data_IF_068577633783
#
_entry.id   IF_068577633783
#
_cell.length_a   1.000
_cell.length_b   1.000
_cell.length_c   1.000
_cell.angle_alpha   90.00
_cell.angle_beta   90.00
_cell.angle_gamma   90.00
#
_symmetry.space_group_name_H-M   'P 1'
#
loop_
_entity.id
_entity.type
_entity.pdbx_description
1 polymer ?
#
# COMPACT_ATOMS: atom_id res chain seq x y z
N UNK A 1 39.04 85.74 -32.35
CA UNK A 1 38.46 85.98 -31.21
C UNK A 1 37.53 84.95 -30.86
N UNK A 2 37.89 83.80 -30.86
CA UNK A 2 36.76 82.29 -30.75
C UNK A 2 36.32 82.02 -28.97
N UNK A 3 35.19 82.15 -28.79
CA UNK A 3 34.55 81.93 -27.59
C UNK A 3 34.01 80.73 -27.99
N UNK A 4 35.02 79.69 -26.46
CA UNK A 4 34.31 78.06 -26.45
C UNK A 4 33.78 78.03 -25.77
N UNK A 5 31.92 77.95 -26.09
CA UNK A 5 30.48 77.58 -24.85
C UNK A 5 31.22 76.15 -24.69
N UNK A 6 31.77 75.72 -23.16
CA UNK A 6 31.19 74.16 -23.07
C UNK A 6 30.25 74.12 -22.53
N UNK A 7 29.07 73.42 -23.08
CA UNK A 7 27.23 72.77 -22.92
C UNK A 7 27.97 71.71 -20.73
N UNK A 8 27.79 71.79 -20.52
CA UNK A 8 28.25 70.38 -19.06
C UNK A 8 26.61 69.76 -19.33
N UNK A 9 26.71 68.43 -19.86
CA UNK A 9 25.09 67.40 -19.65
C UNK A 9 25.42 67.29 -18.13
N UNK A 10 24.85 67.46 -17.83
CA UNK A 10 24.14 66.36 -16.37
C UNK A 10 23.43 65.43 -16.60
N UNK A 11 24.28 64.05 -16.78
CA UNK A 11 23.22 63.09 -16.47
C UNK A 11 22.59 62.79 -15.42
N UNK A 12 21.91 62.62 -15.08
CA UNK A 12 20.59 62.14 -14.06
C UNK A 12 20.71 60.84 -14.22
N UNK A 13 20.86 60.35 -13.40
CA UNK A 13 20.69 58.51 -13.53
C UNK A 13 20.01 58.32 -12.78
N UNK A 14 18.18 57.56 -13.31
CA UNK A 14 17.11 57.24 -12.18
C UNK A 14 17.71 55.85 -11.44
N UNK A 15 18.41 56.26 -10.21
CA UNK A 15 18.21 55.12 -9.69
C UNK A 15 16.75 53.80 -9.24
N UNK A 16 16.67 53.09 -10.39
CA UNK A 16 15.80 52.27 -10.62
C UNK A 16 16.25 51.06 -9.22
N UNK A 17 15.40 51.49 -7.99
CA UNK A 17 15.23 50.51 -6.97
C UNK A 17 14.47 49.89 -7.58
N UNK A 18 15.56 48.37 -7.79
CA UNK A 18 14.62 46.75 -8.07
C UNK A 18 14.47 46.48 -6.68
N UNK A 19 12.71 47.17 -6.56
CA UNK A 19 12.52 45.80 -5.44
C UNK A 19 12.18 44.75 -5.64
N UNK A 20 13.51 43.63 -5.38
CA UNK A 20 13.61 42.17 -5.30
C UNK A 20 11.85 42.25 -4.75
N UNK A 21 11.05 41.67 -5.29
CA UNK A 21 9.90 41.40 -4.44
C UNK A 21 10.40 39.72 -3.89
N UNK A 22 10.58 39.87 -2.18
CA UNK A 22 11.10 38.80 -1.97
C UNK A 22 9.73 37.54 -1.82
N UNK A 23 10.05 36.76 -3.17
CA UNK A 23 8.88 35.59 -3.43
C UNK A 23 9.31 34.84 -1.82
N UNK A 24 8.10 34.91 -1.21
CA UNK A 24 8.54 34.57 0.37
C UNK A 24 8.17 32.70 -0.41
N UNK A 25 9.01 32.17 -0.23
CA UNK A 25 8.97 30.82 -0.62
C UNK A 25 8.22 30.03 0.12
N UNK A 26 7.03 29.43 -0.48
CA UNK A 26 5.89 28.76 0.59
C UNK A 26 6.65 27.77 1.15
N UNK A 27 6.95 27.23 2.40
CA UNK A 27 7.29 26.55 3.04
C UNK A 27 6.62 24.85 2.89
N UNK A 28 7.28 24.10 1.96
CA UNK A 28 6.90 22.97 1.44
C UNK A 28 6.57 22.11 2.97
N UNK A 29 5.28 21.40 2.96
CA UNK A 29 5.10 20.88 4.34
C UNK A 29 5.59 19.67 4.12
N UNK A 30 5.74 18.86 3.46
CA UNK A 30 6.88 18.00 3.72
C UNK A 30 7.93 18.12 4.35
N UNK A 31 8.70 19.20 3.96
CA UNK A 31 10.04 19.80 4.55
C UNK A 31 9.94 20.08 5.47
N UNK A 32 8.55 20.62 5.96
CA UNK A 32 8.53 21.27 7.62
C UNK A 32 7.87 20.18 8.69
N UNK A 33 7.24 18.72 8.33
CA UNK A 33 6.99 17.82 8.37
C UNK A 33 8.21 17.13 9.33
N UNK A 34 9.29 16.78 8.00
CA UNK A 34 10.30 16.18 8.25
C UNK A 34 11.03 17.10 9.03
N UNK A 35 11.41 18.18 9.29
CA UNK A 35 12.23 18.55 10.44
C UNK A 35 11.63 18.93 11.59
N UNK A 36 10.16 18.84 11.73
CA UNK A 36 9.53 18.96 13.22
C UNK A 36 9.57 17.56 13.55
N UNK A 37 9.01 16.28 12.64
CA UNK A 37 9.76 14.87 13.31
C UNK A 37 11.46 14.91 13.48
N UNK A 38 12.47 15.39 12.76
CA UNK A 38 13.75 15.17 12.93
C UNK A 38 14.08 15.64 14.41
N UNK A 39 13.71 16.75 14.85
CA UNK A 39 13.86 17.54 15.72
C UNK A 39 13.28 16.91 16.90
N UNK A 40 12.66 15.74 17.03
CA UNK A 40 11.99 15.05 18.21
C UNK A 40 12.67 13.84 18.37
N UNK A 41 13.56 13.52 17.23
CA UNK A 41 14.67 12.69 17.42
C UNK A 41 15.30 12.70 18.59
N UNK A 42 15.41 11.20 18.96
CA UNK A 42 16.68 10.87 20.49
C UNK A 42 18.27 11.40 19.78
N UNK A 43 19.13 11.90 20.26
CA UNK A 43 20.33 12.08 19.79
C UNK A 43 20.98 10.85 20.12
N UNK A 44 21.44 11.32 18.65
CA UNK A 44 22.48 9.78 17.80
C UNK A 44 23.53 10.49 17.71
N UNK A 45 24.52 9.66 17.45
CA UNK A 45 25.94 9.34 17.01
C UNK A 45 26.28 9.38 15.87
N UNK A 46 25.62 8.59 15.12
CA UNK A 46 24.81 8.17 13.67
C UNK A 46 23.65 8.19 12.93
N UNK A 47 23.29 8.79 11.77
CA UNK A 47 22.33 8.80 11.56
C UNK A 47 21.24 7.44 11.21
N UNK A 48 20.08 8.10 12.30
CA UNK A 48 18.82 6.83 12.40
C UNK A 48 18.28 6.30 11.04
N UNK A 49 18.24 4.91 10.91
CA UNK A 49 17.43 4.62 10.18
C UNK A 49 16.06 4.38 10.25
N UNK A 50 15.20 4.89 9.24
CA UNK A 50 13.99 5.17 9.01
C UNK A 50 13.35 4.33 7.65
N UNK A 51 12.33 3.48 7.79
CA UNK A 51 11.29 3.69 6.81
C UNK A 51 10.70 4.25 6.64
N UNK A 52 9.80 4.55 5.28
CA UNK A 52 8.80 4.98 5.36
C UNK A 52 7.85 3.98 4.67
N UNK A 53 6.48 4.00 5.78
CA UNK A 53 5.49 2.99 5.65
C UNK A 53 4.69 3.25 4.77
N UNK A 54 3.26 3.09 5.01
CA UNK A 54 1.94 3.07 4.75
C UNK A 54 1.15 4.36 5.30
N UNK A 55 0.59 5.27 4.60
CA UNK A 55 -0.40 5.98 4.76
C UNK A 55 -2.06 6.04 4.48
N UNK A 56 -2.90 5.92 5.69
CA UNK A 56 -4.14 5.56 5.29
C UNK A 56 -5.12 6.76 5.17
N UNK A 57 -5.98 6.74 4.77
CA UNK A 57 -7.59 7.80 4.54
C UNK A 57 -8.27 7.27 5.77
N UNK A 58 -7.70 8.56 6.76
CA UNK A 58 -9.24 8.11 7.99
C UNK A 58 -8.38 7.40 8.94
N UNK A 59 -9.41 6.65 9.66
CA UNK A 59 -9.62 5.62 10.95
C UNK A 59 -9.66 4.06 9.65
N UNK A 60 -9.24 4.26 8.23
CA UNK A 60 -9.60 3.00 7.43
C UNK A 60 -8.52 2.24 7.40
N UNK A 61 -8.55 0.73 6.49
CA UNK A 61 -7.05 0.73 5.96
C UNK A 61 -6.85 0.95 4.61
N UNK A 62 -7.36 1.98 4.32
CA UNK A 62 -7.64 2.00 2.49
C UNK A 62 -6.84 3.65 2.50
N UNK A 63 -6.15 3.20 0.78
CA UNK A 63 -5.03 4.21 0.49
C UNK A 63 -5.77 4.81 -0.79
N UNK A 64 -5.13 5.96 -0.67
CA UNK A 64 -5.29 6.89 -2.19
C UNK A 64 -4.08 7.69 -2.76
N UNK A 65 -3.93 8.03 -4.26
CA UNK A 65 -3.07 8.19 -4.69
C UNK A 65 -2.21 9.32 -4.16
N UNK A 66 -2.79 10.02 -3.23
CA UNK A 66 -1.93 10.83 -1.93
C UNK A 66 -0.91 9.86 -1.14
N UNK A 67 -1.31 8.37 -0.85
CA UNK A 67 -1.04 7.70 0.01
C UNK A 67 0.52 7.60 -0.79
N UNK A 68 0.32 7.60 -1.90
CA UNK A 68 1.83 7.44 -2.92
C UNK A 68 3.21 8.48 -2.56
N UNK A 69 2.16 9.85 -2.99
CA UNK A 69 2.77 10.95 -3.13
C UNK A 69 3.55 11.35 -1.35
N UNK A 70 2.76 11.04 -0.35
CA UNK A 70 3.19 11.90 0.83
C UNK A 70 4.62 10.69 1.39
N UNK A 71 4.48 9.51 1.28
CA UNK A 71 5.54 8.02 1.30
C UNK A 71 6.84 9.08 0.36
N UNK A 72 6.67 8.92 -1.29
CA UNK A 72 7.59 9.75 -1.87
C UNK A 72 8.23 10.98 -1.22
N UNK A 73 7.50 11.89 -0.70
CA UNK A 73 8.13 13.11 -0.85
C UNK A 73 8.58 12.83 0.58
N UNK A 74 8.30 12.39 1.73
CA UNK A 74 8.69 12.12 2.83
C UNK A 74 10.23 11.02 2.52
N UNK A 75 10.00 9.89 2.14
CA UNK A 75 11.64 9.63 1.63
C UNK A 75 12.55 10.64 0.86
N UNK A 76 11.89 11.60 0.50
CA UNK A 76 12.81 12.48 -0.37
C UNK A 76 12.96 13.72 0.76
N UNK A 77 12.32 13.85 1.79
CA UNK A 77 12.18 15.14 2.34
C UNK A 77 13.53 14.79 4.05
N UNK A 78 13.04 13.46 4.47
CA UNK A 78 13.69 13.00 5.71
C UNK A 78 15.50 13.08 5.27
N UNK A 79 16.10 12.50 4.87
CA UNK A 79 17.42 12.39 4.25
C UNK A 79 18.38 13.54 4.58
N UNK A 80 17.10 14.71 4.30
CA UNK A 80 17.71 16.26 3.84
C UNK A 80 18.35 16.92 5.50
N UNK A 81 18.06 16.07 6.38
CA UNK A 81 18.41 16.56 7.88
C UNK A 81 20.41 16.01 8.18
N UNK A 82 20.54 14.91 7.55
CA UNK A 82 22.02 14.46 7.70
C UNK A 82 21.61 13.27 9.11
N UNK A 83 20.75 13.48 9.85
CA UNK A 83 20.45 12.90 11.21
C UNK A 83 19.29 11.45 10.65
N UNK A 84 18.74 11.73 9.80
CA UNK A 84 18.12 10.21 9.15
C UNK A 84 18.51 9.76 7.74
N UNK A 85 18.85 8.02 7.48
CA UNK A 85 19.02 7.41 6.44
C UNK A 85 17.81 6.24 6.48
N UNK A 86 17.15 7.15 4.86
CA UNK A 86 15.63 6.21 4.90
C UNK A 86 16.02 4.79 4.36
N UNK A 87 15.29 3.98 4.56
CA UNK A 87 15.50 2.45 3.80
C UNK A 87 14.08 2.27 3.03
N UNK A 88 14.82 2.06 1.40
CA UNK A 88 13.49 2.12 0.46
C UNK A 88 12.53 0.90 0.71
N UNK A 89 11.03 1.03 0.32
CA UNK A 89 10.29 -0.26 0.41
C UNK A 89 10.57 -1.23 0.09
N UNK A 90 11.39 -1.89 -0.79
CA UNK A 90 11.63 -3.18 -0.87
C UNK A 90 12.54 -3.94 -0.21
N UNK A 91 13.63 -3.13 0.77
CA UNK A 91 13.81 -3.60 2.07
C UNK A 91 13.24 -3.84 3.40
N UNK A 92 11.79 -2.99 3.47
CA UNK A 92 11.25 -2.99 4.51
C UNK A 92 9.87 -4.32 4.38
N UNK A 93 9.03 -4.14 3.10
CA UNK A 93 8.85 -5.47 2.69
C UNK A 93 9.24 -7.07 3.36
N UNK A 94 10.61 -6.61 3.20
CA UNK A 94 11.35 -7.96 3.47
C UNK A 94 11.58 -8.20 5.38
N UNK A 95 11.41 -6.89 6.03
CA UNK A 95 11.36 -6.50 7.21
C UNK A 95 10.30 -6.84 7.47
N UNK A 96 9.06 -6.60 7.49
CA UNK A 96 7.54 -6.70 7.45
C UNK A 96 7.44 -8.39 7.92
N UNK A 97 7.63 -8.90 6.61
CA UNK A 97 7.83 -10.13 6.93
C UNK A 97 8.28 -11.25 7.76
N UNK A 98 9.70 -10.63 8.26
CA UNK A 98 10.57 -11.21 8.98
C UNK A 98 10.32 -10.73 10.39
N UNK A 99 9.44 -9.58 10.34
CA UNK A 99 8.75 -9.36 12.12
C UNK A 99 7.60 -10.12 12.13
N UNK A 100 6.56 -10.47 11.34
CA UNK A 100 5.72 -11.17 11.26
C UNK A 100 5.66 -11.98 11.61
N UNK A 101 7.46 -13.02 11.05
CA UNK A 101 7.64 -14.33 10.98
C UNK A 101 7.83 -14.57 12.64
N UNK A 102 8.78 -13.34 13.26
CA UNK A 102 8.95 -13.59 14.60
C UNK A 102 8.68 -13.17 15.62
N UNK A 103 7.29 -12.75 15.17
CA UNK A 103 6.01 -12.63 16.36
C UNK A 103 5.06 -13.74 16.17
N UNK A 104 5.30 -14.80 15.51
CA UNK A 104 4.65 -16.28 15.68
C UNK A 104 5.00 -16.90 16.55
N UNK A 105 4.51 -17.92 17.14
CA UNK A 105 4.87 -18.91 18.64
C UNK A 105 5.66 -19.52 17.84
N UNK A 106 5.72 -19.67 16.98
CA UNK A 106 6.89 -20.89 16.48
C UNK A 106 8.66 -20.65 16.21
N UNK A 107 8.84 -19.37 17.11
CA UNK A 107 10.17 -19.27 17.21
C UNK A 107 10.48 -19.52 18.77
N UNK A 108 10.72 -20.74 19.26
CA UNK A 108 11.56 -20.79 19.97
C UNK A 108 11.88 -19.91 20.85
N UNK A 109 12.04 -19.26 22.21
CA UNK A 109 12.50 -18.49 23.41
C UNK A 109 13.76 -18.83 23.05
N UNK A 110 14.97 -17.83 22.73
CA UNK A 110 16.34 -18.12 22.58
C UNK A 110 17.23 -18.26 21.17
N UNK A 111 16.08 -19.17 19.98
CA UNK A 111 16.48 -19.22 18.90
C UNK A 111 15.99 -18.20 17.98
N UNK A 112 15.51 -17.16 18.73
CA UNK A 112 15.33 -16.15 17.96
C UNK A 112 16.56 -15.39 17.11
N UNK A 113 16.92 -16.16 15.84
CA UNK A 113 17.70 -15.51 15.42
C UNK A 113 18.22 -14.56 15.55
N UNK A 114 19.74 -14.07 16.12
CA UNK A 114 20.00 -12.24 16.61
C UNK A 114 19.89 -12.03 15.24
N UNK A 115 18.73 -11.31 14.97
CA UNK A 115 18.37 -9.96 13.89
C UNK A 115 19.14 -10.45 12.52
N UNK A 116 17.88 -11.11 11.93
CA UNK A 116 18.29 -10.47 10.37
C UNK A 116 18.03 -8.99 10.43
N UNK A 117 19.56 -8.31 10.82
CA UNK A 117 19.20 -7.16 10.84
C UNK A 117 19.36 -6.60 8.92
N UNK A 118 18.14 -6.59 8.35
CA UNK A 118 17.97 -6.32 6.44
C UNK A 118 18.43 -4.44 7.71
N UNK A 119 19.52 -4.40 7.31
CA UNK A 119 20.62 -2.90 7.56
C UNK A 119 19.92 -2.36 8.91
N UNK A 120 19.07 -3.03 9.41
CA UNK A 120 19.56 -1.70 11.03
C UNK A 120 18.16 -1.06 10.85
N UNK A 121 16.96 -1.04 10.32
CA UNK A 121 15.75 -0.15 10.35
C UNK A 121 15.79 -0.24 12.11
N UNK A 122 15.49 1.13 12.44
CA UNK A 122 15.16 1.61 13.86
C UNK A 122 13.47 1.93 13.73
N UNK A 123 13.02 2.24 13.07
CA UNK A 123 11.77 3.11 13.26
C UNK A 123 11.45 2.92 11.76
N UNK A 124 9.64 2.90 11.42
CA UNK A 124 8.62 2.85 10.20
C UNK A 124 8.15 4.58 11.00
N UNK A 125 8.43 5.33 10.23
CA UNK A 125 7.65 6.35 9.53
C UNK A 125 5.96 6.17 8.86
N UNK A 126 5.01 6.23 9.50
CA UNK A 126 3.72 6.29 9.06
C UNK A 126 2.63 6.75 9.22
N UNK A 127 1.35 6.64 8.90
CA UNK A 127 0.72 7.86 9.43
C UNK A 127 -0.71 7.52 8.73
N UNK A 128 -1.83 8.79 9.01
CA UNK A 128 -3.31 8.77 8.37
C UNK A 128 -3.35 10.25 7.66
N UNK A 129 -4.41 10.53 6.91
CA UNK A 129 -4.93 11.48 6.49
C UNK A 129 -5.97 11.73 6.60
N UNK A 130 -6.68 12.85 6.71
CA UNK A 130 -7.97 13.58 6.68
C UNK A 130 -8.39 14.53 5.09
N UNK A 131 -9.32 14.60 5.17
CA UNK A 131 -9.86 16.09 4.58
C UNK A 131 -10.95 16.46 5.20
N UNK A 132 -11.29 17.99 4.73
CA UNK A 132 -12.46 18.36 5.26
C UNK A 132 -13.13 18.69 3.78
N UNK A 133 -12.52 18.99 2.36
CA UNK A 133 -13.00 19.02 1.47
C UNK A 133 -11.99 20.36 1.12
N UNK A 134 -11.70 21.28 2.09
CA UNK A 134 -10.79 22.78 2.18
C UNK A 134 -9.03 22.30 2.09
N UNK A 135 -9.23 21.49 3.07
CA UNK A 135 -7.55 21.37 4.02
C UNK A 135 -7.14 19.89 3.74
N UNK A 136 -6.27 19.50 3.57
CA UNK A 136 -5.96 17.71 4.22
C UNK A 136 -5.23 17.84 5.25
N UNK A 137 -5.70 17.33 6.43
CA UNK A 137 -4.06 17.14 7.43
C UNK A 137 -3.65 15.72 7.37
N UNK A 138 -2.63 15.78 7.54
CA UNK A 138 -1.59 14.38 7.59
C UNK A 138 -1.38 14.15 9.43
N UNK A 139 -1.08 12.83 9.75
CA UNK A 139 -0.97 12.65 11.14
C UNK A 139 0.18 11.35 10.90
N UNK A 140 1.33 11.73 11.27
CA UNK A 140 2.62 10.76 11.26
C UNK A 140 3.00 10.98 12.64
N UNK A 141 3.29 9.19 12.69
CA UNK A 141 3.57 8.75 13.72
C UNK A 141 5.32 8.16 13.44
N UNK A 142 6.36 8.04 13.79
CA UNK A 142 7.36 6.82 14.07
C UNK A 142 7.14 5.80 14.80
N UNK A 143 6.99 4.50 14.24
CA UNK A 143 6.84 3.48 15.58
C UNK A 143 8.45 3.05 15.17
N UNK A 144 8.63 3.00 16.54
CA UNK A 144 10.35 2.46 16.86
C UNK A 144 10.15 0.61 16.84
N UNK A 145 10.53 -0.57 16.65
CA UNK A 145 10.70 -1.38 15.99
C UNK A 145 11.52 -2.25 17.38
N UNK A 146 11.94 -1.76 18.10
CA UNK A 146 12.81 -2.15 19.63
C UNK A 146 11.84 -2.23 20.57
N UNK A 147 10.63 -0.93 20.14
CA UNK A 147 10.19 -0.20 21.43
C UNK A 147 10.64 0.80 21.49
N UNK A 148 9.87 1.68 22.62
CA UNK A 148 9.89 3.10 22.41
C UNK A 148 8.81 3.74 22.47
N UNK A 149 8.98 4.74 23.39
CA UNK A 149 7.72 6.14 22.86
C UNK A 149 7.80 6.23 21.37
N UNK A 150 6.38 6.30 21.33
CA UNK A 150 6.05 6.41 19.69
C UNK A 150 6.22 8.05 19.27
N UNK A 151 7.42 8.45 18.55
CA UNK A 151 7.05 10.23 18.10
C UNK A 151 5.68 10.50 17.20
N UNK A 152 5.43 11.55 16.99
CA UNK A 152 3.80 11.95 16.79
C UNK A 152 4.59 13.32 16.26
N UNK A 153 3.68 13.53 15.17
CA UNK A 153 3.94 14.98 14.59
C UNK A 153 2.41 15.21 13.50
N UNK A 154 2.12 16.24 13.40
CA UNK A 154 0.88 16.85 11.78
C UNK A 154 1.49 17.75 11.44
N UNK A 155 0.89 18.05 10.03
CA UNK A 155 1.01 19.30 9.40
C UNK A 155 -0.59 19.20 8.35
N UNK A 156 -0.84 20.21 8.17
CA UNK A 156 -2.19 20.69 7.67
C UNK A 156 -2.03 21.84 6.52
N UNK A 157 -2.21 21.08 5.24
CA UNK A 157 -2.05 22.20 3.95
C UNK A 157 -3.45 22.44 3.34
N UNK A 158 -3.54 23.11 2.21
CA UNK A 158 -5.28 23.19 1.51
C UNK A 158 -5.01 22.57 0.41
N UNK A 159 -6.21 21.75 0.36
CA UNK A 159 -6.55 20.50 -0.81
C UNK A 159 -5.75 20.48 -1.83
N UNK A 160 -6.03 22.28 -2.72
CA UNK A 160 -6.01 22.75 -4.08
C UNK A 160 -3.99 22.76 -4.18
N UNK A 161 -3.21 22.37 -2.59
CA UNK A 161 -1.47 22.62 -3.09
C UNK A 161 -1.20 21.02 -3.02
N UNK A 162 -2.02 20.28 -2.48
CA UNK A 162 -1.48 18.44 -2.32
C UNK A 162 -1.86 18.13 -4.13
N UNK A 163 -3.08 18.42 -4.46
CA UNK A 163 -3.80 18.01 -5.89
C UNK A 163 -2.91 18.45 -6.51
N UNK A 164 -2.22 19.25 -6.99
CA UNK A 164 -1.51 19.68 -8.29
C UNK A 164 -0.16 18.90 -7.87
N UNK A 165 -0.02 18.38 -6.82
CA UNK A 165 1.41 17.08 -7.21
C UNK A 165 0.66 15.72 -7.17
N UNK A 166 0.04 15.63 -7.20
CA UNK A 166 -1.30 13.98 -7.42
C UNK A 166 -1.55 13.93 -8.70
N UNK A 167 -2.25 14.95 -10.03
CA UNK A 167 -3.04 15.17 -10.34
C UNK A 167 -2.55 16.72 -11.09
N UNK A 168 -1.44 17.45 -11.53
CA UNK A 168 -1.45 18.54 -12.41
C UNK A 168 -2.23 19.18 -13.16
N UNK A 169 -2.61 18.00 -13.87
CA UNK A 169 -3.34 18.73 -15.14
C UNK A 169 -4.81 18.49 -14.79
N UNK A 170 -5.24 17.98 -13.60
CA UNK A 170 -6.53 17.86 -13.52
C UNK A 170 -7.20 19.11 -12.68
N UNK A 171 -8.62 18.90 -12.72
CA UNK A 171 -9.25 20.43 -12.16
C UNK A 171 -9.73 20.22 -10.45
N UNK A 172 -9.68 21.24 -9.76
CA UNK A 172 -9.89 21.51 -8.47
C UNK A 172 -10.95 20.30 -7.63
N UNK A 173 -12.00 19.89 -8.32
CA UNK A 173 -13.08 19.32 -8.67
C UNK A 173 -12.47 17.83 -8.49
N UNK A 174 -11.71 17.51 -9.17
CA UNK A 174 -10.85 16.18 -9.44
C UNK A 174 -9.77 15.74 -8.53
N UNK A 175 -9.39 16.56 -8.03
CA UNK A 175 -8.82 16.56 -6.76
C UNK A 175 -9.31 16.14 -5.58
N UNK A 176 -10.04 16.30 -5.42
CA UNK A 176 -10.94 15.48 -4.16
C UNK A 176 -10.89 13.59 -4.68
N UNK A 177 -10.68 12.81 -5.35
CA UNK A 177 -10.55 11.69 -6.13
C UNK A 177 -9.20 11.85 -5.24
N UNK A 178 -8.20 12.18 -5.99
CA UNK A 178 -6.85 12.27 -5.25
C UNK A 178 -6.48 11.42 -3.58
N UNK A 179 -7.68 12.60 -2.86
CA UNK A 179 -7.07 12.26 -1.72
C UNK A 179 -7.88 11.07 -1.19
N UNK A 180 -9.74 11.58 -1.72
CA UNK A 180 -10.56 9.83 -1.27
C UNK A 180 -10.54 8.93 -1.68
N UNK A 181 -10.33 7.73 -0.87
CA UNK A 181 -10.76 6.69 -2.07
C UNK A 181 -11.78 6.40 -2.50
N UNK A 182 -12.05 6.17 -3.93
CA UNK A 182 -12.97 5.88 -4.64
C UNK A 182 -13.63 4.76 -3.61
N UNK A 183 -15.41 4.90 -4.26
CA UNK A 183 -16.36 3.86 -3.69
C UNK A 183 -15.65 4.03 -1.89
N UNK A 184 -15.52 5.11 -1.32
CA UNK A 184 -15.39 4.73 0.13
C UNK A 184 -16.03 4.32 1.22
N UNK A 185 -17.45 4.22 0.84
CA UNK A 185 -17.99 3.66 2.03
C UNK A 185 -18.67 2.11 1.37
N UNK A 186 -18.33 2.09 0.23
CA UNK A 186 -18.91 0.46 -0.27
C UNK A 186 -17.52 -0.39 0.01
N UNK A 187 -16.47 0.31 -0.10
CA UNK A 187 -14.79 0.06 -0.11
C UNK A 187 -15.18 -0.56 1.53
N UNK A 188 -15.45 0.47 2.55
CA UNK A 188 -14.88 -0.13 3.74
C UNK A 188 -16.02 -0.70 4.38
N UNK A 189 -17.58 -0.67 3.71
CA UNK A 189 -18.76 -2.03 3.82
C UNK A 189 -17.78 -3.89 3.49
N UNK A 190 -17.77 -3.58 2.20
CA UNK A 190 -16.75 -4.78 1.92
C UNK A 190 -15.72 -5.59 2.35
N UNK A 191 -14.68 -4.30 3.10
CA UNK A 191 -13.64 -4.70 3.67
C UNK A 191 -13.81 -5.50 5.08
N UNK A 192 -15.48 -4.54 5.56
CA UNK A 192 -15.81 -5.18 7.11
C UNK A 192 -16.46 -6.70 6.73
N UNK A 193 -16.98 -6.51 5.99
CA UNK A 193 -18.22 -7.71 5.18
C UNK A 193 -16.89 -9.41 5.49
N UNK A 194 -16.13 -8.65 4.57
CA UNK A 194 -15.02 -9.89 4.29
C UNK A 194 -13.79 -9.87 5.76
N UNK A 195 -13.48 -9.00 6.41
CA UNK A 195 -12.93 -8.60 7.38
C UNK A 195 -13.64 -9.79 8.71
N UNK A 196 -14.77 -9.25 8.71
CA UNK A 196 -15.65 -9.54 9.98
C UNK A 196 -16.73 -10.73 9.67
N UNK A 197 -17.15 -10.84 8.44
CA UNK A 197 -17.61 -11.99 8.01
C UNK A 197 -16.47 -13.29 8.87
N UNK A 198 -16.44 -14.20 9.66
CA UNK A 198 -16.40 -15.29 9.73
C UNK A 198 -15.53 -16.18 8.93
N UNK A 199 -15.29 -16.04 7.36
CA UNK A 199 -14.65 -16.26 6.72
C UNK A 199 -13.56 -17.00 6.88
N UNK A 200 -12.78 -15.70 7.42
CA UNK A 200 -11.78 -16.01 7.99
C UNK A 200 -11.60 -16.54 9.67
N UNK A 201 -12.56 -17.73 9.85
CA UNK A 201 -12.31 -18.46 10.84
C UNK A 201 -12.23 -20.22 10.15
N UNK A 202 -11.64 -20.01 8.65
CA UNK A 202 -11.18 -21.36 8.28
C UNK A 202 -9.59 -21.70 9.19
N UNK A 203 -10.05 -22.31 9.48
CA UNK A 203 -8.54 -22.96 10.57
C UNK A 203 -7.29 -22.83 10.07
N UNK A 204 -6.68 -21.96 10.90
CA UNK A 204 -5.32 -21.64 10.82
C UNK A 204 -4.21 -22.39 11.22
N UNK A 205 -4.44 -23.71 10.10
CA UNK A 205 -3.42 -24.70 10.56
C UNK A 205 -1.79 -24.36 10.67
N UNK A 206 -1.81 -22.95 9.74
CA UNK A 206 -0.60 -22.82 8.80
C UNK A 206 -0.54 -21.33 8.96
N UNK A 207 0.90 -20.67 8.86
CA UNK A 207 0.87 -18.83 8.22
C UNK A 207 1.28 -19.05 6.93
N UNK A 208 0.22 -18.46 5.45
CA UNK A 208 0.72 -18.41 4.26
C UNK A 208 1.05 -16.75 4.43
N UNK A 209 2.05 -16.60 3.66
CA UNK A 209 2.10 -15.04 3.49
C UNK A 209 2.00 -14.99 1.95
N UNK A 210 1.14 -13.35 1.83
CA UNK A 210 0.61 -12.80 0.71
C UNK A 210 1.45 -11.35 0.89
N UNK A 211 1.71 -10.95 -0.24
CA UNK A 211 1.97 -9.49 -0.97
C UNK A 211 1.56 -9.36 -2.44
N UNK A 212 1.49 -8.12 -3.08
CA UNK A 212 2.11 -7.76 -3.77
C UNK A 212 3.49 -7.59 -4.67
N UNK A 213 3.43 -8.20 -5.60
CA UNK A 213 5.01 -8.98 -6.03
C UNK A 213 6.00 -7.22 -6.55
N UNK A 214 5.83 -6.15 -6.64
CA UNK A 214 6.19 -4.83 -6.45
C UNK A 214 6.29 -4.41 -5.13
N UNK A 215 5.39 -5.06 -4.13
CA UNK A 215 5.41 -4.08 -2.54
C UNK A 215 4.20 -3.08 -2.93
N UNK A 216 3.78 -2.91 -4.23
CA UNK A 216 2.41 -1.73 -3.88
C UNK A 216 1.08 -1.93 -3.60
N UNK A 217 0.38 -1.02 -2.95
CA UNK A 217 -1.06 -1.41 -2.79
C UNK A 217 -2.09 -0.77 -3.14
N UNK A 218 -1.46 0.34 -4.24
CA UNK A 218 -2.07 1.43 -4.84
C UNK A 218 -2.06 1.42 -6.44
N UNK A 219 -2.42 1.13 -7.25
CA UNK A 219 -2.79 0.73 -8.71
C UNK A 219 -3.81 1.92 -9.35
N UNK A 220 -3.20 2.20 -10.34
CA UNK A 220 -3.90 3.08 -11.71
C UNK A 220 -4.84 1.63 -12.37
N UNK A 221 -5.49 2.63 -13.51
CA UNK A 221 -6.22 1.85 -14.57
C UNK A 221 -5.02 1.45 -15.12
N UNK A 222 -5.26 -0.10 -16.06
CA UNK A 222 -4.20 -0.09 -16.98
C UNK A 222 -2.54 -0.81 -16.08
N UNK A 223 -2.64 -0.68 -15.27
CA UNK A 223 -1.45 -1.36 -14.40
C UNK A 223 -1.82 -2.56 -14.55
N UNK A 224 -0.40 -3.81 -14.41
CA UNK A 224 -0.60 -5.01 -13.93
C UNK A 224 -0.49 -4.85 -12.52
N UNK A 225 -1.03 -5.99 -12.14
CA UNK A 225 -0.91 -6.55 -10.46
C UNK A 225 -0.81 -8.16 -10.90
N UNK A 226 0.54 -8.59 -10.10
CA UNK A 226 0.62 -10.07 -9.16
C UNK A 226 1.39 -10.27 -8.10
N UNK A 227 0.42 -11.45 -7.52
CA UNK A 227 0.49 -11.63 -6.01
C UNK A 227 1.27 -12.33 -5.74
N UNK A 228 2.59 -12.31 -4.72
CA UNK A 228 3.78 -13.53 -4.21
C UNK A 228 2.58 -13.67 -3.19
N UNK A 229 3.49 -15.31 -3.07
CA UNK A 229 2.69 -16.11 -1.93
C UNK A 229 3.85 -17.14 -1.31
N UNK A 230 4.04 -17.43 0.04
CA UNK A 230 4.72 -18.26 0.49
C UNK A 230 4.03 -18.53 1.22
N UNK A 231 4.49 -20.38 1.59
CA UNK A 231 3.91 -21.46 2.79
C UNK A 231 5.11 -22.28 3.18
N UNK A 232 4.55 -22.08 4.43
CA UNK A 232 5.68 -23.29 5.35
C UNK A 232 5.61 -24.96 4.71
N UNK A 233 4.12 -24.84 4.57
CA UNK A 233 3.59 -26.17 3.63
C UNK A 233 3.73 -26.54 2.52
N UNK A 234 3.81 -27.23 1.70
CA UNK A 234 2.81 -27.56 0.49
C UNK A 234 1.62 -27.58 0.52
N UNK A 235 1.40 -26.45 -0.54
CA UNK A 235 -0.70 -26.35 -0.18
C UNK A 235 -0.89 -26.01 -1.45
N UNK A 236 -1.96 -26.15 -1.95
CA UNK A 236 -2.87 -25.92 -3.08
C UNK A 236 -3.15 -24.78 -2.64
N UNK A 237 -3.33 -23.33 -3.93
CA UNK A 237 -3.86 -22.30 -3.11
C UNK A 237 -4.50 -21.78 -4.17
N UNK A 238 -6.30 -20.80 -3.88
CA UNK A 238 -7.17 -19.63 -4.56
C UNK A 238 -6.56 -18.60 -4.34
N UNK A 239 -7.04 -17.69 -5.17
CA UNK A 239 -6.82 -16.18 -5.12
C UNK A 239 -8.16 -15.56 -5.22
N UNK A 240 -8.79 -15.20 -4.76
CA UNK A 240 -10.34 -14.10 -4.50
C UNK A 240 -10.08 -12.45 -4.53
N UNK A 241 -10.85 -11.85 -5.29
CA UNK A 241 -10.23 -10.65 -5.50
C UNK A 241 -12.07 -10.27 -4.94
N UNK A 242 -12.28 -9.82 -3.66
CA UNK A 242 -13.48 -9.03 -3.41
C UNK A 242 -13.22 -7.48 -3.71
N UNK A 243 -14.43 -7.02 -4.62
CA UNK A 243 -14.43 -5.79 -5.57
C UNK A 243 -15.21 -4.79 -4.59
N UNK A 244 -14.81 -3.27 -5.10
CA UNK A 244 -15.18 -2.44 -4.29
C UNK A 244 -16.90 -2.38 -4.57
N UNK A 245 -17.29 -2.74 -5.47
CA UNK A 245 -18.81 -3.14 -5.87
C UNK A 245 -19.64 -3.98 -5.28
N UNK A 246 -19.01 -4.78 -4.83
CA UNK A 246 -19.76 -6.21 -3.95
C UNK A 246 -19.42 -7.22 -4.31
N UNK A 247 -19.10 -7.27 -5.35
CA UNK A 247 -18.99 -8.30 -6.34
C UNK A 247 -17.00 -8.91 -6.42
N UNK A 248 -16.87 -10.53 -6.19
CA UNK A 248 -16.03 -11.27 -5.98
C UNK A 248 -15.46 -11.86 -6.77
N UNK A 249 -14.52 -12.19 -7.22
CA UNK A 249 -14.16 -12.59 -8.46
C UNK A 249 -12.85 -13.65 -8.20
N UNK A 250 -12.64 -14.89 -8.97
CA UNK A 250 -12.10 -16.06 -8.58
C UNK A 250 -10.49 -15.55 -9.91
N UNK A 251 -9.94 -14.83 -9.36
CA UNK A 251 -8.78 -15.04 -10.06
C UNK A 251 -7.70 -16.32 -10.61
N UNK A 252 -7.48 -17.23 -9.39
CA UNK A 252 -6.83 -18.21 -9.32
C UNK A 252 -7.18 -19.19 -8.81
N UNK A 253 -7.33 -20.57 -9.24
CA UNK A 253 -7.06 -20.67 -10.54
C UNK A 253 -8.13 -20.45 -11.68
N UNK A 254 -7.49 -20.33 -12.81
CA UNK A 254 -8.32 -19.99 -14.09
C UNK A 254 -7.99 -20.97 -15.50
N UNK A 255 -8.90 -20.79 -16.34
CA UNK A 255 -8.61 -21.36 -17.42
C UNK A 255 -7.28 -21.87 -17.91
N UNK A 256 -6.31 -20.28 -17.82
CA UNK A 256 -4.87 -20.07 -18.35
C UNK A 256 -3.55 -21.30 -17.59
N UNK A 257 -4.49 -21.39 -15.93
CA UNK A 257 -3.39 -21.72 -15.10
C UNK A 257 -4.44 -22.45 -14.11
N UNK A 258 -3.93 -23.87 -14.40
CA UNK A 258 -4.68 -24.97 -13.39
C UNK A 258 -4.05 -25.42 -11.98
N UNK A 259 -3.14 -25.41 -12.76
CA UNK A 259 -2.00 -25.64 -11.40
C UNK A 259 -1.81 -25.26 -10.19
N UNK A 260 -2.30 -25.22 -9.24
CA UNK A 260 -2.60 -24.88 -7.80
C UNK A 260 -1.67 -24.92 -6.92
N UNK A 261 -0.39 -25.26 -7.06
CA UNK A 261 0.20 -26.02 -6.01
C UNK A 261 1.77 -25.35 -5.79
N UNK A 262 1.78 -24.83 -4.67
CA UNK A 262 2.91 -23.69 -4.11
C UNK A 262 4.06 -24.56 -3.39
N UNK A 263 4.90 -24.88 -3.49
CA UNK A 263 5.75 -25.68 -3.02
C UNK A 263 6.21 -25.33 -1.74
N UNK A 264 6.78 -26.08 -0.44
CA UNK A 264 6.66 -25.82 0.89
C UNK A 264 8.31 -24.79 0.75
N UNK A 265 8.09 -23.41 1.59
CA UNK A 265 9.04 -22.43 1.21
C UNK A 265 9.90 -21.89 0.59
N UNK A 266 9.37 -21.43 -0.40
CA UNK A 266 9.49 -21.09 -1.54
C UNK A 266 8.06 -19.74 -2.05
N UNK A 267 8.67 -18.55 -2.34
CA UNK A 267 7.86 -17.56 -2.95
C UNK A 267 7.36 -17.83 -4.80
N UNK A 268 6.40 -18.40 -4.33
CA UNK A 268 5.84 -17.97 -5.92
C UNK A 268 5.21 -16.87 -6.07
N UNK A 269 4.55 -16.44 -7.69
CA UNK A 269 3.99 -15.56 -8.13
C UNK A 269 2.76 -15.69 -9.05
N UNK A 270 1.66 -14.86 -8.78
CA UNK A 270 0.42 -15.24 -9.55
C UNK A 270 0.06 -13.97 -10.14
N UNK A 271 -0.13 -13.47 -11.36
CA UNK A 271 0.58 -14.20 -12.34
C UNK A 271 1.77 -14.81 -12.37
N UNK A 272 2.40 -15.77 -12.78
CA UNK A 272 4.18 -16.31 -12.86
C UNK A 272 4.77 -15.64 -14.13
N UNK A 273 5.60 -15.25 -13.72
CA UNK A 273 6.46 -14.44 -15.17
C UNK A 273 7.26 -15.29 -16.08
N UNK A 274 7.09 -16.60 -15.63
CA UNK A 274 7.68 -17.97 -16.48
C UNK A 274 6.58 -18.84 -17.23
N UNK A 275 5.41 -18.91 -16.95
CA UNK A 275 4.26 -19.81 -17.52
C UNK A 275 3.13 -19.51 -17.69
N UNK A 276 2.71 -18.12 -16.99
CA UNK A 276 1.02 -17.88 -16.75
C UNK A 276 0.23 -17.56 -17.47
N UNK A 277 0.66 -17.69 -18.60
CA UNK A 277 -0.03 -17.42 -20.30
C UNK A 277 -1.22 -16.09 -19.63
N UNK A 278 -1.26 -15.15 -18.68
CA UNK A 278 -2.43 -14.32 -17.96
C UNK A 278 -1.66 -12.96 -17.45
N UNK A 279 -2.33 -12.53 -17.60
CA UNK A 279 -2.17 -10.88 -16.58
C UNK A 279 -2.87 -10.16 -16.01
N UNK A 280 -2.89 -10.00 -15.08
CA UNK A 280 -4.54 -9.42 -13.91
C UNK A 280 -4.06 -7.60 -14.56
N UNK A 281 -4.79 -7.09 -14.80
CA UNK A 281 -5.00 -5.62 -15.49
C UNK A 281 -6.09 -4.85 -14.63
N UNK A 282 -5.60 -3.55 -13.84
CA UNK A 282 -6.74 -3.27 -13.21
C UNK A 282 -7.63 -2.44 -14.02
N UNK A 283 -8.85 -2.48 -13.59
CA UNK A 283 -10.24 -1.64 -14.54
C UNK A 283 -10.87 -1.71 -13.31
N UNK A 284 -12.30 -0.84 -14.60
CA UNK A 284 -13.22 -0.67 -12.95
C UNK A 284 -13.98 -2.16 -12.87
N UNK A 285 -14.65 -1.88 -11.48
CA UNK A 285 -15.01 -0.75 -10.60
C UNK A 285 -13.60 -0.64 -9.84
N UNK A 286 -13.17 0.70 -9.43
CA UNK A 286 -12.10 1.18 -8.92
C UNK A 286 -12.78 1.45 -7.50
N UNK A 287 -11.81 1.25 -6.26
CA UNK A 287 -12.19 1.21 -4.97
C UNK A 287 -11.11 0.59 -4.30
N UNK A 288 -11.67 0.19 -3.09
CA UNK A 288 -10.58 -0.66 -2.18
C UNK A 288 -10.66 -1.71 -2.26
N UNK A 289 -10.37 -3.02 -2.90
CA UNK A 289 -10.37 -4.46 -2.92
C UNK A 289 -9.71 -5.05 -1.80
N UNK A 290 -10.47 -5.89 -1.94
CA UNK A 290 -9.91 -7.46 -0.29
C UNK A 290 -9.48 -8.40 -1.59
N UNK A 291 -8.09 -8.74 -1.56
CA UNK A 291 -7.71 -9.82 -2.22
C UNK A 291 -7.19 -11.18 -1.01
N UNK A 292 -8.19 -12.13 -0.95
CA UNK A 292 -7.73 -13.52 -0.50
C UNK A 292 -7.28 -14.41 -1.08
N UNK A 293 -6.08 -15.20 -0.52
CA UNK A 293 -5.66 -16.25 -0.86
C UNK A 293 -6.17 -17.44 0.39
N UNK A 294 -6.80 -18.39 -0.09
CA UNK A 294 -6.97 -19.70 0.52
C UNK A 294 -6.09 -20.63 0.56
N UNK A 295 -5.81 -21.41 1.10
CA UNK A 295 -4.33 -22.33 1.11
C UNK A 295 -5.06 -23.37 1.80
N UNK A 296 -5.33 -24.86 1.22
CA UNK A 296 -5.23 -26.10 1.34
C UNK A 296 -4.29 -27.09 1.03
N UNK A 297 -4.04 -28.10 1.98
CA UNK A 297 -3.13 -29.25 1.73
C UNK A 297 -3.59 -30.92 0.83
N UNK A 298 -5.03 -30.46 0.89
CA UNK A 298 -5.32 -30.81 -0.29
C UNK A 298 -6.78 -30.27 -1.07
N UNK A 299 -5.90 -30.63 -2.69
CA UNK A 299 -6.17 -30.26 -3.81
C UNK A 299 -7.40 -30.46 -3.91
N UNK A 300 -8.23 -31.61 -3.38
CA UNK A 300 -9.63 -31.65 -4.28
C UNK A 300 -10.87 -31.07 -2.87
N UNK A 301 -10.47 -30.53 -1.80
CA UNK A 301 -11.01 -30.32 -0.53
C UNK A 301 -10.70 -28.58 -1.20
N UNK A 302 -9.87 -28.18 -1.72
CA UNK A 302 -9.53 -26.44 -2.04
C UNK A 302 -10.76 -26.78 -3.43
N UNK A 303 -10.56 -27.35 -4.39
CA UNK A 303 -11.22 -27.57 -5.40
C UNK A 303 -12.59 -27.79 -5.93
N UNK A 304 -13.53 -28.27 -4.40
CA UNK A 304 -14.50 -28.47 -4.48
C UNK A 304 -15.04 -27.33 -3.45
N UNK A 305 -14.31 -26.35 -2.78
CA UNK A 305 -14.86 -25.15 -2.01
C UNK A 305 -14.69 -24.22 -3.29
N UNK A 306 -13.92 -24.04 -4.64
CA UNK A 306 -13.73 -23.02 -5.24
C UNK A 306 -14.57 -23.29 -6.63
N UNK A 307 -14.94 -25.03 -6.84
CA UNK A 307 -15.73 -25.16 -8.19
C UNK A 307 -16.90 -25.20 -8.28
N UNK A 308 -17.57 -24.31 -7.35
CA UNK A 308 -19.15 -23.82 -7.21
C UNK A 308 -19.15 -22.20 -7.90
N UNK A 309 -17.32 -21.51 -7.45
CA UNK A 309 -17.36 -20.23 -7.66
C UNK A 309 -16.57 -20.44 -9.60
N UNK A 310 -16.18 -21.04 -9.89
CA UNK A 310 -15.76 -21.56 -11.34
C UNK A 310 -16.39 -21.60 -12.38
N UNK A 311 -17.64 -21.40 -11.96
CA UNK A 311 -18.70 -22.32 -12.87
C UNK A 311 -19.24 -21.51 -14.33
N UNK A 312 -18.67 -20.37 -13.98
CA UNK A 312 -19.63 -19.21 -15.60
C UNK A 312 -17.97 -18.71 -15.61
N UNK A 313 -16.47 -19.23 -15.70
CA UNK A 313 -16.18 -18.68 -16.78
C UNK A 313 -16.23 -18.69 -18.63
N UNK A 314 -16.29 -18.18 -19.18
CA UNK A 314 -16.10 -17.81 -20.80
C UNK A 314 -14.89 -17.48 -20.99
N UNK A 315 -14.72 -17.75 -22.72
CA UNK A 315 -13.80 -17.44 -23.21
C UNK A 315 -13.51 -15.33 -23.48
N UNK A 316 -14.08 -15.12 -23.35
CA UNK A 316 -14.10 -13.42 -23.23
C UNK A 316 -14.37 -13.14 -21.87
N UNK A 317 -14.82 -13.63 -20.90
CA UNK A 317 -13.98 -13.77 -19.32
C UNK A 317 -13.84 -14.66 -18.94
N UNK A 318 -12.50 -14.83 -18.23
CA UNK A 318 -11.75 -15.93 -17.40
C UNK A 318 -11.73 -15.92 -16.33
N UNK A 319 -12.59 -14.85 -15.78
CA UNK A 319 -12.55 -14.61 -14.20
C UNK A 319 -14.19 -14.97 -13.85
N UNK A 320 -14.68 -15.45 -13.27
CA UNK A 320 -15.74 -16.23 -13.04
C UNK A 320 -16.37 -15.17 -11.95
N UNK A 321 -17.14 -14.24 -11.94
CA UNK A 321 -17.87 -13.39 -10.79
C UNK A 321 -18.56 -14.09 -10.17
N UNK A 322 -18.66 -13.16 -8.86
CA UNK A 322 -19.76 -14.02 -7.95
C UNK A 322 -19.99 -12.86 -6.71
N UNK A 323 -21.15 -13.23 -6.62
CA UNK A 323 -21.69 -12.25 -5.57
C UNK A 323 -20.95 -12.52 -4.14
N UNK A 324 -20.54 -11.49 -3.78
CA UNK A 324 -19.49 -11.54 -1.77
C UNK A 324 -20.86 -12.90 -1.31
N UNK A 325 -22.18 -12.48 -1.05
CA UNK A 325 -22.73 -13.63 -0.37
C UNK A 325 -22.95 -15.11 -0.83
N UNK A 326 -22.59 -15.37 -1.89
CA UNK A 326 -22.64 -16.49 -2.45
C UNK A 326 -21.12 -16.96 -1.79
N UNK A 327 -19.76 -16.44 -2.03
CA UNK A 327 -18.53 -16.90 -1.83
C UNK A 327 -18.54 -17.37 0.08
N UNK A 328 -18.94 -16.39 0.47
CA UNK A 328 -19.28 -16.20 2.16
C UNK A 328 -19.77 -17.82 2.57
N UNK A 329 -21.16 -17.84 1.97
CA UNK A 329 -21.95 -19.34 2.26
C UNK A 329 -21.11 -20.68 2.06
N UNK A 330 -20.89 -20.41 1.26
CA UNK A 330 -19.74 -21.88 0.52
C UNK A 330 -18.76 -22.21 1.08
N UNK A 331 -17.64 -21.24 1.46
CA UNK A 331 -16.67 -21.16 2.13
C UNK A 331 -16.81 -21.82 3.68
N UNK A 332 -18.07 -21.20 4.18
CA UNK A 332 -18.69 -21.60 5.66
C UNK A 332 -18.73 -22.82 5.27
N UNK A 333 -20.01 -23.86 4.63
CA UNK A 333 -20.38 -24.78 4.23
C UNK A 333 -19.38 -25.68 4.24
N UNK A 334 -18.23 -25.59 3.34
CA UNK A 334 -17.21 -26.56 3.21
C UNK A 334 -15.99 -26.62 4.90
N UNK A 335 -16.09 -25.72 5.01
CA UNK A 335 -15.05 -25.95 6.52
C UNK A 335 -15.78 -26.69 7.84
N UNK A 336 -17.31 -26.67 7.54
CA UNK A 336 -18.11 -27.63 8.13
C UNK A 336 -18.00 -29.16 8.17
N UNK A 337 -18.20 -29.48 6.46
CA UNK A 337 -18.32 -30.65 6.14
C UNK A 337 -17.04 -31.71 5.70
N UNK A 338 -16.03 -31.11 5.51
CA UNK A 338 -15.00 -31.94 5.23
C UNK A 338 -13.00 -31.85 6.02
N UNK A 339 -13.45 -32.12 8.05
CA UNK A 339 -12.73 -32.03 8.66
C UNK A 339 -12.13 -33.98 8.53
N UNK A 340 -11.46 -34.36 7.34
CA UNK A 340 -10.45 -35.16 7.58
C UNK A 340 -9.28 -34.61 8.62
N UNK A 341 -8.62 -35.70 9.48
CA UNK A 341 -7.67 -35.28 10.05
C UNK A 341 -6.60 -35.08 9.67
N UNK A 342 -6.45 -34.81 8.48
CA UNK A 342 -4.72 -34.61 7.73
C UNK A 342 -5.29 -33.27 6.92
N UNK A 343 -5.86 -32.74 6.66
CA UNK A 343 -6.48 -31.30 6.21
C UNK A 343 -5.98 -30.06 6.39
N UNK A 344 -5.02 -29.88 6.17
CA UNK A 344 -4.63 -28.10 6.72
C UNK A 344 -5.45 -27.40 5.86
N UNK A 345 -5.25 -26.24 6.94
CA UNK A 345 -5.90 -24.81 6.20
C UNK A 345 -5.50 -23.82 6.32
N UNK A 346 -5.51 -22.60 5.61
CA UNK A 346 -5.19 -21.45 6.31
C UNK A 346 -5.26 -20.21 5.05
N UNK A 347 -5.15 -18.72 5.44
CA UNK A 347 -5.91 -18.07 4.51
C UNK A 347 -4.96 -16.95 4.94
N UNK A 348 -5.34 -15.84 4.15
CA UNK A 348 -4.70 -14.37 4.45
C UNK A 348 -5.07 -13.46 3.52
N UNK A 349 -4.92 -11.73 3.48
CA UNK A 349 -5.78 -11.10 3.00
C UNK A 349 -5.08 -9.85 3.16
N UNK A 350 -4.68 -8.98 1.74
CA UNK A 350 -4.79 -7.94 1.66
C UNK A 350 -5.32 -6.74 1.13
N UNK A 351 -5.09 -5.53 1.47
CA UNK A 351 -5.80 -4.49 0.84
C UNK A 351 -5.66 -3.57 -0.24
N UNK A 352 -5.88 -4.07 -1.47
CA UNK A 352 -5.58 -2.76 -2.53
C UNK A 352 -6.41 -1.65 -3.03
N UNK A 353 -5.63 -0.45 -3.51
CA UNK A 353 -6.76 0.45 -3.98
C UNK A 353 -6.77 0.85 -5.17
N UNK A 354 -7.39 0.92 -6.40
CA UNK A 354 -7.16 1.24 -7.29
C UNK A 354 -8.27 2.41 -8.07
N UNK A 355 -8.06 2.73 -8.86
CA UNK A 355 -7.70 4.33 -9.23
C UNK A 355 -7.78 4.27 -10.78
N UNK A 356 -8.71 5.23 -11.44
CA UNK A 356 -8.89 5.63 -12.72
C UNK A 356 -7.48 6.15 -13.11
N UNK A 357 -7.62 6.13 -14.58
CA UNK A 357 -5.84 6.97 -15.14
C UNK A 357 -6.32 8.55 -14.74
N UNK A 358 -5.31 9.13 -14.15
CA UNK A 358 -5.48 10.68 -14.23
C UNK A 358 -5.06 11.57 -15.51
#
# INVERSE_FOLDING_TARGET
MNRIIAYALVFSSPCLYAQAEATTQKEDPFQKLSESLVAKLPEHQKPIKLGVGNFVYGDTPMMSPLSVVIREELEIALPKSNQVKVITRSNLDQLEMEGEFQATELVEPGTAVEKVTVEGVEGIVRGRFVSDGTTVTLYTEIAWLQGGEVTKDKVTWKMNEVTARVWPEKSAEQAQEAVTPQNAEQSMAGIEEVTNAKLLNVRKDFDIQLKTADGERVYEEGSNISFKMKSPEACHVAVICHQSDGNSVVLFPNKWHKDTLIPKDHWVSIPGTLKSGFEIEIAEPFGSDVVQVIACTDQNALMKEIKGMASAATEDDPYPVMTRGMVVKKVKAATAADVSKQTLWSEKHIIVSTFPKG
#
